data_IF_006279364078
#
_entry.id   IF_006279364078
#
_cell.length_a   1.000
_cell.length_b   1.000
_cell.length_c   1.000
_cell.angle_alpha   90.00
_cell.angle_beta   90.00
_cell.angle_gamma   90.00
#
_symmetry.space_group_name_H-M   'P 1'
#
loop_
_entity.id
_entity.type
_entity.pdbx_description
1 polymer ?
#
# COMPACT_ATOMS: atom_id res chain seq x y z
N UNK A 1 8.08 -33.49 3.87
CA UNK A 1 9.34 -33.60 3.74
C UNK A 1 9.13 -33.48 2.08
N UNK A 2 8.84 -34.73 1.07
CA UNK A 2 9.11 -34.41 -0.32
C UNK A 2 8.09 -33.31 -0.98
N UNK A 3 6.80 -33.27 -0.33
CA UNK A 3 5.69 -32.29 -0.87
C UNK A 3 5.85 -30.88 -0.05
N UNK A 4 6.65 -30.52 0.74
CA UNK A 4 6.94 -29.22 1.45
C UNK A 4 8.43 -28.56 0.71
N UNK A 5 9.29 -29.82 0.08
CA UNK A 5 10.30 -29.00 -0.97
C UNK A 5 9.81 -28.84 -2.31
N UNK A 6 8.79 -29.52 -2.56
CA UNK A 6 8.05 -29.41 -4.04
C UNK A 6 6.98 -28.14 -4.14
N UNK A 7 6.42 -27.87 -2.70
CA UNK A 7 5.65 -26.64 -2.29
C UNK A 7 6.60 -25.40 -2.79
N UNK A 8 7.77 -24.97 -2.04
CA UNK A 8 8.28 -24.54 -2.03
C UNK A 8 8.91 -24.10 -3.20
N UNK A 9 9.68 -25.30 -4.59
CA UNK A 9 10.01 -25.02 -5.54
C UNK A 9 8.89 -24.31 -6.37
N UNK A 10 7.64 -24.72 -5.94
CA UNK A 10 7.28 -23.97 -7.22
C UNK A 10 6.56 -22.51 -6.52
N UNK A 11 6.50 -21.92 -5.22
CA UNK A 11 6.66 -20.88 -4.72
C UNK A 11 7.99 -19.79 -5.53
N UNK A 12 8.96 -20.34 -5.50
CA UNK A 12 10.27 -19.84 -6.11
C UNK A 12 10.28 -19.56 -7.18
N UNK A 13 9.57 -20.70 -7.98
CA UNK A 13 9.56 -20.65 -9.58
C UNK A 13 8.37 -19.54 -9.80
N UNK A 14 7.18 -19.27 -9.31
CA UNK A 14 6.14 -17.96 -9.42
C UNK A 14 6.69 -16.85 -9.50
N UNK A 15 7.64 -16.60 -7.63
CA UNK A 15 8.10 -15.24 -7.53
C UNK A 15 8.58 -14.86 -8.71
N UNK A 16 9.29 -16.11 -8.90
CA UNK A 16 11.26 -15.58 -9.96
C UNK A 16 10.19 -14.84 -11.31
N UNK A 17 9.03 -15.62 -11.83
CA UNK A 17 8.44 -15.20 -12.97
C UNK A 17 7.86 -13.96 -13.14
N UNK A 18 7.25 -13.45 -11.81
CA UNK A 18 7.02 -11.92 -11.38
C UNK A 18 7.73 -11.20 -11.44
N UNK A 19 8.67 -11.43 -11.07
CA UNK A 19 10.14 -10.20 -10.72
C UNK A 19 10.87 -10.11 -11.92
N UNK A 20 10.99 -11.16 -12.90
CA UNK A 20 10.95 -11.04 -14.25
C UNK A 20 10.44 -10.17 -15.37
N UNK A 21 9.42 -9.96 -14.74
CA UNK A 21 8.53 -9.29 -15.81
C UNK A 21 8.45 -7.99 -15.07
N UNK A 22 9.14 -7.74 -14.03
CA UNK A 22 9.16 -6.34 -12.82
C UNK A 22 10.71 -5.29 -13.30
N UNK A 23 10.27 -3.96 -13.57
CA UNK A 23 11.46 -2.82 -13.39
C UNK A 23 12.80 -3.37 -12.37
N UNK A 24 12.30 -4.07 -11.65
CA UNK A 24 13.63 -4.10 -10.99
C UNK A 24 14.28 -5.29 -11.60
N UNK A 25 14.24 -6.16 -11.76
CA UNK A 25 14.87 -7.41 -13.14
C UNK A 25 15.56 -6.27 -14.09
N UNK A 26 14.92 -5.22 -14.72
CA UNK A 26 16.09 -4.76 -15.75
C UNK A 26 17.11 -3.93 -15.34
N UNK A 27 16.45 -3.36 -13.93
CA UNK A 27 17.69 -2.77 -13.31
C UNK A 27 18.56 -3.45 -13.09
N UNK A 28 18.38 -4.65 -12.26
CA UNK A 28 19.23 -5.43 -11.55
C UNK A 28 20.34 -5.96 -13.27
N UNK A 29 19.77 -6.21 -13.85
CA UNK A 29 20.68 -6.25 -15.30
C UNK A 29 21.38 -5.18 -15.76
N UNK A 30 20.98 -4.37 -15.57
CA UNK A 30 21.70 -2.92 -15.90
C UNK A 30 23.20 -2.84 -15.12
N UNK A 31 22.75 -3.13 -13.46
CA UNK A 31 23.79 -2.35 -12.47
C UNK A 31 24.63 -4.23 -12.58
N UNK A 32 24.36 -4.80 -13.38
CA UNK A 32 25.04 -5.73 -13.50
C UNK A 32 25.77 -6.13 -14.16
N UNK A 33 25.51 -5.31 -15.72
CA UNK A 33 26.49 -5.19 -16.80
C UNK A 33 27.75 -3.87 -16.61
N UNK A 34 26.73 -3.38 -15.58
CA UNK A 34 28.12 -1.64 -15.52
C UNK A 34 28.87 -2.26 -14.24
N UNK A 35 28.56 -3.59 -13.66
CA UNK A 35 29.75 -3.98 -12.65
C UNK A 35 30.43 -4.47 -13.43
N UNK A 36 30.73 -5.06 -14.86
CA UNK A 36 31.77 -5.42 -15.62
C UNK A 36 32.78 -4.58 -15.85
N UNK A 37 32.70 -3.79 -15.82
CA UNK A 37 33.76 -2.39 -16.17
C UNK A 37 34.49 -2.59 -14.92
N UNK A 38 33.99 -3.24 -13.68
CA UNK A 38 34.74 -2.65 -12.46
C UNK A 38 36.06 -3.70 -12.21
N UNK A 39 37.56 -3.73 -12.07
CA UNK A 39 38.42 -4.28 -12.11
C UNK A 39 38.19 -5.28 -10.97
N UNK A 40 37.75 -5.53 -10.07
CA UNK A 40 37.27 -6.73 -9.08
C UNK A 40 36.60 -7.96 -9.51
N UNK A 41 36.11 -7.48 -10.60
CA UNK A 41 35.32 -8.59 -11.47
C UNK A 41 35.82 -9.19 -12.31
N UNK A 42 36.07 -10.44 -12.09
CA UNK A 42 37.47 -11.47 -12.55
C UNK A 42 36.16 -12.47 -13.77
N UNK A 43 36.49 -12.67 -14.59
CA UNK A 43 35.86 -13.55 -15.68
C UNK A 43 35.60 -14.80 -15.10
N UNK A 44 36.91 -15.32 -14.53
CA UNK A 44 36.99 -17.01 -13.53
C UNK A 44 35.95 -16.73 -12.54
N UNK A 45 35.58 -15.74 -12.10
CA UNK A 45 34.79 -15.85 -10.64
C UNK A 45 33.71 -15.01 -11.18
N UNK A 46 33.45 -14.98 -12.44
CA UNK A 46 31.76 -13.76 -12.31
C UNK A 46 30.84 -13.61 -11.65
N UNK A 47 30.47 -15.08 -11.11
CA UNK A 47 29.12 -15.14 -10.84
C UNK A 47 29.53 -14.94 -9.45
N UNK A 48 30.05 -15.54 -8.82
CA UNK A 48 30.49 -14.74 -7.75
C UNK A 48 30.87 -13.86 -6.79
N UNK A 49 31.73 -13.26 -8.13
CA UNK A 49 31.85 -11.52 -7.68
C UNK A 49 30.77 -10.54 -8.51
N UNK A 50 29.71 -11.07 -8.99
CA UNK A 50 28.43 -10.06 -9.27
C UNK A 50 27.69 -10.05 -8.11
N UNK A 51 27.47 -11.53 -7.50
CA UNK A 51 26.79 -11.90 -6.49
C UNK A 51 27.62 -10.37 -4.92
N UNK A 52 28.55 -10.64 -5.08
CA UNK A 52 28.95 -10.26 -4.23
C UNK A 52 29.02 -8.73 -4.20
N UNK A 53 29.31 -8.04 -5.54
CA UNK A 53 28.89 -6.90 -5.89
C UNK A 53 27.14 -6.18 -4.87
N UNK A 54 26.69 -7.20 -5.67
CA UNK A 54 24.99 -7.18 -5.07
C UNK A 54 24.79 -7.15 -3.32
N UNK A 55 25.64 -7.46 -3.02
CA UNK A 55 25.69 -7.67 -1.59
C UNK A 55 26.11 -6.38 -1.15
N UNK A 56 27.35 -6.11 -1.73
CA UNK A 56 28.08 -4.58 -0.80
C UNK A 56 27.01 -3.35 -1.37
N UNK A 57 26.79 -3.30 -2.49
CA UNK A 57 26.29 -2.82 -3.10
C UNK A 57 24.54 -2.23 -3.04
N UNK A 58 24.17 -3.32 -1.95
CA UNK A 58 22.76 -3.60 -1.55
C UNK A 58 21.50 -3.42 -2.40
N UNK A 59 21.72 -4.23 -3.72
CA UNK A 59 20.86 -4.73 -4.23
C UNK A 59 20.07 -5.91 -3.80
N UNK A 60 20.82 -6.77 -3.29
CA UNK A 60 20.74 -8.11 -2.70
C UNK A 60 19.48 -7.20 -1.47
N UNK A 61 19.31 -6.87 -0.54
CA UNK A 61 18.51 -6.20 0.09
C UNK A 61 17.46 -5.63 -0.75
N UNK A 62 17.52 -4.80 -1.91
CA UNK A 62 16.47 -4.63 -2.55
C UNK A 62 15.35 -5.91 -3.45
N UNK A 63 16.35 -6.78 -3.84
CA UNK A 63 15.57 -8.03 -4.02
C UNK A 63 14.72 -8.68 -3.07
N UNK A 64 15.22 -8.78 -1.85
CA UNK A 64 15.18 -9.67 -0.75
C UNK A 64 13.59 -8.93 -0.39
N UNK A 65 14.00 -7.35 -0.46
CA UNK A 65 12.34 -6.95 -0.19
C UNK A 65 11.74 -6.79 -0.87
N UNK A 66 11.92 -6.94 -2.24
CA UNK A 66 10.99 -7.22 -3.46
C UNK A 66 10.31 -8.84 -3.02
N UNK A 67 11.26 -9.97 -3.12
CA UNK A 67 10.79 -11.09 -2.30
C UNK A 67 9.99 -11.43 -1.25
N UNK A 68 10.25 -10.24 -0.22
CA UNK A 68 9.25 -10.63 1.01
C UNK A 68 7.93 -9.48 0.45
N UNK A 69 7.96 -8.43 -0.36
CA UNK A 69 6.62 -8.32 -0.80
C UNK A 69 6.00 -8.65 -1.56
N UNK A 70 6.61 -9.56 -2.23
CA UNK A 70 5.77 -10.87 -3.39
C UNK A 70 5.33 -11.91 -2.27
N UNK A 71 6.07 -12.61 -1.20
CA UNK A 71 5.99 -13.50 0.18
C UNK A 71 4.55 -13.04 0.84
N UNK A 72 4.59 -11.45 1.29
CA UNK A 72 3.53 -11.29 1.72
C UNK A 72 2.30 -10.66 0.79
N UNK A 73 2.25 -10.17 -0.17
CA UNK A 73 0.96 -10.12 -0.76
C UNK A 73 0.64 -11.28 -1.66
N UNK A 74 1.58 -12.67 -1.67
CA UNK A 74 1.25 -13.83 -2.14
C UNK A 74 -0.08 -14.01 -0.85
N UNK A 75 -1.39 -14.58 -1.60
CA UNK A 75 -1.88 -15.19 -0.87
C UNK A 75 -1.17 -16.68 -1.11
N UNK A 76 -1.38 -17.64 0.69
CA UNK A 76 -0.87 -19.00 0.49
C UNK A 76 -1.58 -19.25 -0.89
N UNK A 77 -1.15 -19.73 -1.25
CA UNK A 77 -1.80 -20.81 -2.70
C UNK A 77 -3.10 -21.09 -2.23
N UNK A 78 -4.12 -20.63 -2.26
CA UNK A 78 -5.54 -21.61 -1.99
C UNK A 78 -5.27 -23.06 -2.67
N UNK A 79 -4.87 -24.15 -1.81
CA UNK A 79 -4.93 -24.91 -2.40
C UNK A 79 -5.25 -25.72 -3.86
N UNK A 80 -4.54 -26.47 -4.37
CA UNK A 80 -5.36 -26.82 -5.86
C UNK A 80 -7.05 -27.37 -5.75
N UNK A 81 -7.15 -27.95 -4.48
CA UNK A 81 -8.04 -28.63 -4.38
C UNK A 81 -8.98 -28.70 -3.47
N UNK A 82 -8.95 -27.19 -2.83
CA UNK A 82 -9.85 -25.71 -2.05
C UNK A 82 -10.97 -25.77 -2.41
N UNK A 83 -12.20 -26.51 -1.92
CA UNK A 83 -13.22 -26.01 -2.86
C UNK A 83 -13.50 -24.78 -3.15
N UNK A 84 -13.98 -24.19 -4.03
CA UNK A 84 -14.64 -22.91 -4.44
C UNK A 84 -15.17 -22.05 -2.98
N UNK A 85 -16.08 -22.30 -2.54
CA UNK A 85 -16.59 -21.70 -1.14
C UNK A 85 -14.59 -21.26 -0.54
N UNK A 86 -13.64 -21.67 -0.06
CA UNK A 86 -12.80 -20.84 -0.02
C UNK A 86 -11.70 -20.30 -0.39
N UNK A 87 -12.57 -19.80 -1.21
CA UNK A 87 -11.52 -19.33 -1.87
C UNK A 87 -12.07 -17.60 -1.81
N UNK A 88 -11.45 -16.64 -1.27
CA UNK A 88 -12.25 -15.55 -0.97
C UNK A 88 -12.96 -14.76 -2.21
N UNK A 89 -14.08 -14.64 -2.07
CA UNK A 89 -14.36 -13.44 -3.43
C UNK A 89 -13.25 -12.02 -3.54
N UNK A 90 -13.23 -11.64 -4.72
CA UNK A 90 -12.30 -10.43 -5.32
C UNK A 90 -13.06 -9.32 -4.37
N UNK A 91 -12.64 -8.99 -3.65
CA UNK A 91 -13.27 -7.49 -3.02
C UNK A 91 -13.91 -6.29 -3.69
N UNK A 92 -13.52 -6.35 -5.01
CA UNK A 92 -14.16 -5.59 -6.32
C UNK A 92 -15.20 -4.88 -5.71
N UNK A 93 -16.87 -5.57 -5.41
CA UNK A 93 -17.67 -4.98 -5.31
C UNK A 93 -17.33 -4.31 -3.91
N UNK A 94 -17.03 -4.52 -2.88
CA UNK A 94 -16.15 -3.64 -1.99
C UNK A 94 -16.06 -2.43 -2.03
N UNK A 95 -14.35 -2.30 -2.88
CA UNK A 95 -14.10 -1.30 -3.48
C UNK A 95 -14.79 -0.65 -3.71
N UNK A 96 -15.88 -0.48 -4.98
CA UNK A 96 -16.66 0.11 -5.42
C UNK A 96 -18.25 0.51 -4.79
N UNK A 97 -18.45 -0.09 -3.87
CA UNK A 97 -19.43 0.25 -2.62
C UNK A 97 -18.70 1.43 -2.01
N UNK A 98 -17.38 1.32 -1.22
CA UNK A 98 -16.54 2.16 -0.47
C UNK A 98 -16.28 3.40 -1.41
N UNK A 99 -16.06 3.24 -2.67
CA UNK A 99 -15.51 4.79 -3.44
C UNK A 99 -16.69 5.47 -3.87
N UNK A 100 -17.92 4.75 -4.06
CA UNK A 100 -19.49 5.26 -4.47
C UNK A 100 -19.95 5.75 -2.74
N UNK A 101 -19.80 5.42 -1.77
CA UNK A 101 -20.28 5.85 -0.42
C UNK A 101 -19.33 7.46 -0.18
N UNK A 102 -17.73 7.18 -0.22
CA UNK A 102 -17.14 8.26 -0.28
C UNK A 102 -17.37 9.69 -0.84
N UNK A 103 -17.66 9.39 -2.23
CA UNK A 103 -18.35 10.27 -2.78
C UNK A 103 -20.16 10.69 -2.67
N UNK A 104 -20.14 10.06 -2.09
CA UNK A 104 -22.12 10.31 -1.31
C UNK A 104 -21.43 11.49 -0.12
N UNK A 105 -20.65 10.67 0.29
CA UNK A 105 -20.90 11.62 2.02
C UNK A 105 -19.95 13.10 1.54
N UNK A 106 -19.07 12.67 0.66
CA UNK A 106 -18.20 14.58 -0.05
C UNK A 106 -19.20 15.17 -0.58
N UNK A 107 -20.25 14.84 -1.32
CA UNK A 107 -21.04 15.84 -1.81
C UNK A 107 -22.35 16.36 -0.48
N UNK A 108 -22.71 14.98 0.39
CA UNK A 108 -23.46 15.62 0.97
C UNK A 108 -22.93 16.79 2.34
N UNK A 109 -21.49 16.21 2.22
CA UNK A 109 -20.56 17.16 3.21
C UNK A 109 -20.84 18.78 2.51
N UNK A 110 -20.47 18.70 1.16
CA UNK A 110 -20.00 19.82 0.36
C UNK A 110 -21.45 20.79 0.68
N UNK A 111 -22.19 20.19 0.05
CA UNK A 111 -23.93 20.74 0.30
C UNK A 111 -24.15 21.35 1.82
N UNK A 112 -24.04 20.50 2.89
CA UNK A 112 -24.11 21.11 4.02
C UNK A 112 -23.23 22.47 4.42
N UNK A 113 -21.76 22.50 4.14
CA UNK A 113 -21.33 23.40 4.32
C UNK A 113 -21.15 24.42 3.40
N UNK A 114 -21.62 24.58 2.16
CA UNK A 114 -22.64 25.63 1.06
C UNK A 114 -23.87 25.80 2.00
N UNK A 115 -25.02 25.37 2.62
CA UNK A 115 -25.94 25.83 3.78
C UNK A 115 -25.82 26.26 4.79
N UNK A 116 -24.46 25.84 5.70
CA UNK A 116 -24.29 26.51 6.94
C UNK A 116 -23.29 27.78 6.43
N UNK A 117 -22.95 27.98 5.41
CA UNK A 117 -21.73 28.84 5.43
C UNK A 117 -20.29 28.78 5.88
N UNK A 118 -20.39 27.52 5.77
CA UNK A 118 -18.76 26.81 6.99
C UNK A 118 -18.20 26.62 5.73
N UNK A 119 -17.09 27.08 5.57
CA UNK A 119 -15.63 26.60 4.94
C UNK A 119 -14.73 25.61 5.06
N UNK A 120 -14.54 24.29 4.47
CA UNK A 120 -14.18 23.22 4.27
C UNK A 120 -12.37 22.96 4.43
N UNK A 121 -12.00 23.95 4.11
CA UNK A 121 -10.73 24.15 4.49
C UNK A 121 -9.84 25.71 3.74
N UNK A 122 -10.13 26.26 5.23
CA UNK A 122 -9.47 27.53 5.17
C UNK A 122 -8.66 27.94 6.23
N UNK A 123 -7.40 28.33 6.18
CA UNK A 123 -6.42 28.86 7.02
C UNK A 123 -7.09 29.93 8.19
N UNK A 124 -7.17 29.23 9.47
CA UNK A 124 -7.39 30.38 10.40
C UNK A 124 -6.96 31.62 10.65
N UNK A 125 -8.00 32.65 10.74
CA UNK A 125 -7.80 34.15 11.17
C UNK A 125 -6.86 34.40 12.18
N UNK A 126 -5.91 35.58 12.23
CA UNK A 126 -5.25 35.53 13.04
C UNK A 126 -5.49 35.11 14.32
N UNK A 127 -6.55 35.89 14.58
CA UNK A 127 -7.32 35.81 15.77
C UNK A 127 -8.08 34.92 16.32
N UNK A 128 -8.52 33.94 16.01
CA UNK A 128 -8.72 32.41 16.50
C UNK A 128 -7.47 31.74 16.45
N UNK A 129 -6.25 31.56 15.42
CA UNK A 129 -5.00 31.46 16.00
C UNK A 129 -4.39 31.47 17.35
N UNK A 130 -4.68 33.00 17.66
CA UNK A 130 -4.32 33.80 19.03
C UNK A 130 -4.94 32.90 20.29
N UNK A 131 -6.12 32.85 19.93
CA UNK A 131 -7.31 32.44 21.21
C UNK A 131 -6.79 30.75 21.29
N UNK A 132 -6.49 30.08 20.34
CA UNK A 132 -6.04 28.33 20.43
C UNK A 132 -4.71 28.43 21.23
N UNK A 133 -4.02 29.20 20.99
CA UNK A 133 -2.82 29.50 21.46
C UNK A 133 -2.96 29.49 22.97
N UNK A 134 -4.09 30.57 23.27
CA UNK A 134 -4.34 31.31 24.82
C UNK A 134 -4.87 30.07 25.54
N UNK A 135 -6.01 29.38 24.90
CA UNK A 135 -6.76 28.05 25.21
C UNK A 135 -6.49 26.67 25.17
N UNK A 136 -5.15 26.63 24.49
CA UNK A 136 -5.04 25.16 24.24
C UNK A 136 -5.03 23.55 25.16
N UNK A 137 -4.60 24.61 26.63
CA UNK A 137 -4.72 23.27 27.39
C UNK A 137 -6.59 23.33 27.88
N UNK A 138 -7.13 23.97 27.54
CA UNK A 138 -9.26 23.73 27.56
C UNK A 138 -9.60 23.30 26.16
N UNK A 139 -9.19 23.31 25.20
CA UNK A 139 -9.50 22.60 24.22
C UNK A 139 -10.25 20.65 24.35
N UNK A 140 -9.80 20.21 25.20
CA UNK A 140 -10.74 19.46 25.16
C UNK A 140 -11.55 19.13 26.26
N UNK A 141 -12.45 20.15 26.67
CA UNK A 141 -13.38 20.60 27.23
C UNK A 141 -14.47 21.38 26.32
N UNK A 142 -13.77 22.09 25.08
CA UNK A 142 -14.92 22.86 24.18
C UNK A 142 -15.51 22.15 23.62
N UNK A 143 -16.88 21.43 23.69
CA UNK A 143 -17.55 20.95 22.76
C UNK A 143 -17.83 21.87 21.85
N UNK A 144 -17.71 21.33 20.60
CA UNK A 144 -18.16 22.29 19.51
C UNK A 144 -19.62 21.85 19.78
N UNK A 145 -20.38 23.05 19.16
CA UNK A 145 -22.13 22.84 18.66
C UNK A 145 -22.06 22.01 17.92
N UNK A 146 -22.55 20.91 17.63
CA UNK A 146 -22.59 19.90 16.12
C UNK A 146 -24.36 20.39 15.87
N UNK A 147 -25.25 20.68 16.50
CA UNK A 147 -26.25 20.89 16.59
C UNK A 147 -27.14 21.13 14.87
N UNK A 148 -26.61 22.08 14.14
CA UNK A 148 -26.61 21.85 12.44
C UNK A 148 -26.22 21.53 11.83
N UNK A 149 -25.41 20.63 11.79
CA UNK A 149 -24.38 19.50 11.26
C UNK A 149 -25.54 18.06 11.06
N UNK A 150 -26.65 18.43 10.30
CA UNK A 150 -27.33 16.76 10.08
C UNK A 150 -26.32 15.17 9.86
N UNK A 151 -26.74 14.17 9.63
CA UNK A 151 -26.10 12.98 9.31
C UNK A 151 -25.79 13.34 7.83
N UNK A 152 -24.30 13.16 7.55
CA UNK A 152 -24.32 13.02 6.24
C UNK A 152 -24.64 11.66 4.84
N UNK A 153 -25.16 10.66 6.19
CA UNK A 153 -25.78 9.50 5.84
C UNK A 153 -26.58 8.64 6.62
N UNK A 154 -27.52 7.76 5.98
CA UNK A 154 -28.19 7.35 6.58
C UNK A 154 -28.26 5.64 6.56
N UNK A 155 -28.51 4.87 7.75
CA UNK A 155 -28.77 3.80 7.30
C UNK A 155 -29.10 3.06 5.95
N UNK A 156 -30.25 2.94 5.26
CA UNK A 156 -30.49 2.79 4.08
C UNK A 156 -29.31 2.54 2.92
N UNK A 157 -28.83 3.56 3.25
CA UNK A 157 -27.17 4.16 2.19
C UNK A 157 -26.33 2.91 2.05
N UNK A 158 -25.99 1.59 2.70
CA UNK A 158 -25.44 0.71 3.16
C UNK A 158 -26.31 -0.62 2.61
N UNK A 159 -27.79 -0.32 2.18
CA UNK A 159 -28.63 -1.17 1.42
C UNK A 159 -28.32 -1.41 0.01
N UNK A 160 -27.96 -0.47 -0.67
CA UNK A 160 -27.86 -0.33 -1.68
C UNK A 160 -26.00 -0.60 -2.84
#
# INVERSE_FOLDING_TARGET
>A
MLQEESDLSLIIAQIVQKLKGSNLYSQLERQAWASLQRPEIKLESLKEDIKEFFKISGWEKKLQNAVYSELSVFPLPSHPAAPPEHLKEPLVYMRKAQGSWEKRILKSLNSMCTELSIPLARKRPAGEQKELLNKWNEMGTDEPDLSLFRPVYAPKDFLE
#
